data_IF_763419779594
#
_entry.id   IF_763419779594
#
_cell.length_a   1.000
_cell.length_b   1.000
_cell.length_c   1.000
_cell.angle_alpha   90.00
_cell.angle_beta   90.00
_cell.angle_gamma   90.00
#
_symmetry.space_group_name_H-M   'P 1'
#
loop_
_entity.id
_entity.type
_entity.pdbx_description
1 polymer ?
#
# COMPACT_ATOMS: atom_id res chain seq x y z
N UNK A 1 -48.23 9.77 35.88
CA UNK A 1 -48.41 8.50 35.08
C UNK A 1 -47.30 7.35 35.55
N UNK A 2 -47.82 6.23 35.08
CA UNK A 2 -47.04 5.01 35.98
C UNK A 2 -47.38 3.71 35.30
N UNK A 3 -46.04 3.11 35.09
CA UNK A 3 -45.77 1.68 34.85
C UNK A 3 -44.85 1.32 34.78
N UNK A 4 -45.01 -0.21 35.37
CA UNK A 4 -43.54 -1.52 35.93
C UNK A 4 -42.74 -1.85 34.70
N UNK A 5 -43.08 -1.16 33.41
CA UNK A 5 -42.53 -1.81 32.04
C UNK A 5 -42.32 -3.40 31.70
N UNK A 6 -43.24 -3.88 32.30
CA UNK A 6 -43.47 -5.54 32.12
C UNK A 6 -44.15 -5.49 30.85
N UNK A 7 -43.88 -6.49 30.26
CA UNK A 7 -44.61 -7.53 29.14
C UNK A 7 -45.49 -8.29 29.83
N UNK A 8 -46.85 -8.14 29.64
CA UNK A 8 -47.79 -9.13 29.74
C UNK A 8 -47.77 -10.29 28.70
N UNK A 9 -48.52 -11.23 29.15
CA UNK A 9 -48.60 -12.43 27.74
C UNK A 9 -49.21 -12.30 26.82
N UNK A 10 -49.66 -11.02 26.32
CA UNK A 10 -49.92 -10.66 25.12
C UNK A 10 -48.64 -10.02 24.19
N UNK A 11 -47.61 -9.42 25.00
CA UNK A 11 -46.48 -8.88 24.38
C UNK A 11 -46.66 -7.18 24.26
N UNK A 12 -47.40 -6.60 25.48
CA UNK A 12 -47.98 -5.30 25.38
C UNK A 12 -47.36 -4.73 26.86
N UNK A 13 -46.66 -3.22 27.23
CA UNK A 13 -46.34 -2.78 28.29
C UNK A 13 -48.03 -1.54 28.56
N UNK A 14 -47.90 -1.73 29.95
CA UNK A 14 -49.56 -1.04 30.53
C UNK A 14 -48.95 -0.19 31.17
N UNK A 15 -49.47 1.15 30.80
CA UNK A 15 -49.34 2.31 30.97
C UNK A 15 -50.58 3.22 31.55
N UNK A 16 -50.30 3.41 32.71
CA UNK A 16 -51.90 4.09 33.34
C UNK A 16 -51.38 5.57 33.01
N UNK A 17 -52.14 6.63 32.39
CA UNK A 17 -52.83 7.92 32.37
C UNK A 17 -53.47 8.29 33.40
N UNK A 18 -53.19 8.96 34.07
CA UNK A 18 -54.00 9.74 35.00
C UNK A 18 -54.26 11.25 34.31
N UNK A 19 -55.62 11.51 34.08
CA UNK A 19 -55.93 13.18 33.92
C UNK A 19 -56.21 13.99 34.80
N UNK A 20 -55.36 14.90 34.95
CA UNK A 20 -55.37 16.01 36.07
C UNK A 20 -56.24 17.21 35.57
N UNK A 21 -57.04 17.01 34.40
CA UNK A 21 -57.79 18.57 34.08
C UNK A 21 -56.76 19.04 32.71
N UNK A 22 -56.29 17.80 31.88
CA UNK A 22 -55.95 18.16 30.24
C UNK A 22 -56.53 18.21 29.93
N UNK A 23 -56.77 19.20 28.65
CA UNK A 23 -57.33 19.72 27.35
C UNK A 23 -57.44 17.91 26.44
N UNK A 24 -58.68 17.73 25.85
CA UNK A 24 -59.03 16.61 24.63
C UNK A 24 -57.24 16.74 23.63
N UNK A 25 -56.67 17.78 23.63
CA UNK A 25 -55.80 17.93 22.46
C UNK A 25 -54.65 17.62 23.48
N UNK A 26 -54.19 18.23 24.47
CA UNK A 26 -53.01 17.32 25.45
C UNK A 26 -52.85 15.94 25.57
N UNK A 27 -54.16 15.89 26.03
CA UNK A 27 -54.39 14.07 26.18
C UNK A 27 -53.88 13.24 24.98
N UNK A 28 -54.50 13.86 23.69
CA UNK A 28 -54.33 12.88 22.38
C UNK A 28 -52.49 13.08 22.38
N UNK A 29 -51.94 14.23 22.37
CA UNK A 29 -50.62 14.47 22.32
C UNK A 29 -49.51 13.76 23.10
N UNK A 30 -50.67 13.53 24.39
CA UNK A 30 -49.29 13.03 25.58
C UNK A 30 -49.84 11.48 25.35
N UNK A 31 -50.56 10.96 24.78
CA UNK A 31 -50.64 9.38 24.66
C UNK A 31 -50.13 8.84 23.19
N UNK A 32 -49.84 9.90 22.41
CA UNK A 32 -49.05 9.59 20.81
C UNK A 32 -47.39 9.83 21.33
N UNK A 33 -47.14 10.76 22.50
CA UNK A 33 -45.60 10.49 22.83
C UNK A 33 -45.18 9.32 23.60
N UNK A 34 -46.53 8.81 24.28
CA UNK A 34 -46.21 7.35 25.08
C UNK A 34 -46.29 6.28 24.12
N UNK A 35 -46.75 6.04 22.89
CA UNK A 35 -46.63 5.32 22.09
C UNK A 35 -45.33 5.18 21.43
N UNK A 36 -45.01 6.77 21.14
CA UNK A 36 -44.05 6.75 20.65
C UNK A 36 -42.57 6.29 21.03
N UNK A 37 -42.56 6.53 22.26
CA UNK A 37 -41.53 6.03 23.37
C UNK A 37 -41.41 4.01 23.43
N UNK A 38 -42.64 3.90 23.69
CA UNK A 38 -43.33 2.07 23.30
C UNK A 38 -42.58 1.76 21.86
N UNK A 39 -42.66 2.15 20.84
CA UNK A 39 -42.08 1.80 19.85
C UNK A 39 -41.86 2.06 19.40
N UNK A 40 -40.55 3.16 20.02
CA UNK A 40 -38.98 3.37 19.91
C UNK A 40 -38.00 2.92 20.25
N UNK A 41 -38.42 2.84 21.87
CA UNK A 41 -37.86 2.15 23.17
C UNK A 41 -36.80 0.14 21.95
N UNK A 42 -38.40 -0.23 21.69
CA UNK A 42 -37.34 -1.88 21.37
C UNK A 42 -36.50 -1.25 20.00
N UNK A 43 -36.94 -0.68 18.91
CA UNK A 43 -36.32 -0.46 18.09
C UNK A 43 -35.10 0.20 18.27
N UNK A 44 -34.10 0.52 19.13
CA UNK A 44 -33.21 1.45 19.70
C UNK A 44 -32.32 -0.08 20.22
N UNK A 45 -33.33 -0.99 20.46
CA UNK A 45 -32.12 -2.07 21.08
C UNK A 45 -32.04 -3.02 19.64
N UNK A 46 -32.44 -2.73 18.88
CA UNK A 46 -32.06 -3.80 17.58
C UNK A 46 -30.73 -3.76 17.00
N UNK A 47 -29.96 -2.47 17.34
CA UNK A 47 -28.57 -2.33 17.27
C UNK A 47 -27.73 -3.07 18.05
N UNK A 48 -28.03 -3.81 19.36
CA UNK A 48 -27.19 -4.60 20.27
C UNK A 48 -27.11 -6.24 20.24
N UNK A 49 -28.16 -6.22 19.32
CA UNK A 49 -27.56 -7.79 18.72
C UNK A 49 -26.96 -7.47 17.69
N UNK A 50 -26.42 -7.12 16.36
CA UNK A 50 -25.70 -6.70 15.11
C UNK A 50 -24.93 -6.74 16.30
N UNK A 51 -24.45 -6.23 17.47
CA UNK A 51 -23.06 -5.65 18.09
C UNK A 51 -22.37 -6.76 18.38
N UNK A 52 -23.34 -7.53 19.24
CA UNK A 52 -22.89 -8.82 19.73
C UNK A 52 -22.50 -9.90 18.62
N UNK A 53 -23.43 -9.71 17.43
CA UNK A 53 -22.80 -10.88 16.08
C UNK A 53 -21.37 -10.62 15.66
N UNK A 54 -21.17 -9.02 15.48
CA UNK A 54 -20.32 -8.39 14.80
C UNK A 54 -18.84 -8.71 15.83
N UNK A 55 -19.05 -8.41 17.30
CA UNK A 55 -17.88 -8.06 17.66
C UNK A 55 -16.88 -9.01 17.55
N UNK A 56 -17.01 -10.51 17.58
CA UNK A 56 -16.41 -11.47 17.59
C UNK A 56 -15.56 -11.62 16.24
N UNK A 57 -16.41 -11.12 14.86
CA UNK A 57 -15.75 -11.30 13.58
C UNK A 57 -14.68 -9.95 13.73
N UNK A 58 -14.82 -9.01 14.72
CA UNK A 58 -13.78 -7.84 14.22
C UNK A 58 -12.77 -8.30 15.31
N UNK A 59 -13.15 -8.81 16.25
CA UNK A 59 -11.71 -9.21 17.35
C UNK A 59 -10.98 -10.07 16.82
N UNK A 60 -11.53 -10.88 15.21
CA UNK A 60 -10.36 -12.30 14.90
C UNK A 60 -10.07 -11.68 13.63
N UNK A 61 -10.23 -10.27 13.14
CA UNK A 61 -9.57 -10.00 12.00
C UNK A 61 -8.60 -8.39 13.00
N UNK A 62 -8.94 -8.20 13.75
CA UNK A 62 -7.56 -7.18 14.78
C UNK A 62 -6.69 -7.94 15.17
N UNK A 63 -7.09 -9.14 15.69
CA UNK A 63 -6.06 -10.25 16.62
C UNK A 63 -5.07 -10.44 15.14
N UNK A 64 -5.70 -10.64 14.10
CA UNK A 64 -5.12 -11.44 12.29
C UNK A 64 -4.10 -10.33 11.81
N UNK A 65 -4.50 -9.31 12.11
CA UNK A 65 -4.08 -7.75 11.73
C UNK A 65 -2.48 -7.36 12.77
N UNK A 66 -2.58 -8.12 14.11
CA UNK A 66 -1.50 -7.82 14.98
C UNK A 66 -0.30 -8.82 14.29
N UNK A 67 -1.12 -9.93 14.28
CA UNK A 67 -0.05 -11.29 13.88
C UNK A 67 0.47 -10.97 12.65
N UNK A 68 0.01 -10.25 11.51
CA UNK A 68 1.06 -10.00 10.15
C UNK A 68 1.72 -9.12 10.36
N UNK A 69 1.55 -7.65 11.33
CA UNK A 69 2.11 -6.63 11.50
C UNK A 69 3.45 -7.43 12.50
N UNK A 70 3.32 -8.60 13.26
CA UNK A 70 4.48 -8.76 14.02
C UNK A 70 5.47 -9.97 13.07
N UNK A 71 5.10 -10.75 12.01
CA UNK A 71 5.29 -11.13 10.65
C UNK A 71 6.17 -10.14 9.91
N UNK A 72 5.44 -8.86 9.37
CA UNK A 72 6.03 -8.03 9.15
C UNK A 72 7.39 -7.54 9.56
N UNK A 73 7.46 -7.16 10.90
CA UNK A 73 9.09 -7.04 11.40
C UNK A 73 9.63 -7.68 11.48
N UNK A 74 9.55 -8.92 10.97
CA UNK A 74 10.72 -10.04 11.12
C UNK A 74 10.89 -10.64 10.01
N UNK A 75 9.76 -10.46 8.70
CA UNK A 75 10.30 -10.66 7.34
C UNK A 75 10.54 -10.24 7.09
N UNK A 76 11.96 -10.97 6.38
CA UNK A 76 13.07 -10.70 5.48
C UNK A 76 12.89 -11.44 3.69
N UNK A 77 12.89 -10.67 2.65
CA UNK A 77 12.71 -11.34 1.52
C UNK A 77 11.32 -10.80 0.73
N UNK A 78 11.40 -10.24 -0.45
CA UNK A 78 10.61 -9.86 -1.64
C UNK A 78 9.50 -10.91 -1.49
N UNK A 79 9.12 -12.42 -1.18
CA UNK A 79 8.30 -13.48 -1.24
C UNK A 79 7.25 -13.29 -0.02
N UNK A 80 7.98 -13.29 0.61
CA UNK A 80 7.41 -13.17 2.26
C UNK A 80 6.17 -11.81 2.22
N UNK A 81 7.23 -10.78 2.04
CA UNK A 81 6.40 -9.20 1.98
C UNK A 81 5.41 -9.75 0.59
N UNK A 82 5.68 -9.92 -0.05
CA UNK A 82 4.56 -10.12 -0.68
C UNK A 82 3.11 -11.11 -0.61
N UNK A 83 3.26 -11.86 -0.28
CA UNK A 83 2.44 -12.72 0.78
C UNK A 83 1.72 -12.60 1.92
N UNK A 84 2.39 -11.81 2.52
CA UNK A 84 1.74 -11.07 3.36
C UNK A 84 1.00 -9.42 2.73
N UNK A 85 1.75 -9.11 1.99
CA UNK A 85 0.41 -8.10 0.92
C UNK A 85 -0.80 -8.38 0.57
N UNK A 86 -0.98 -9.62 -0.21
CA UNK A 86 -2.10 -10.49 -0.38
C UNK A 86 -2.88 -11.08 0.78
N UNK A 87 -2.47 -11.72 1.74
CA UNK A 87 -3.23 -11.65 3.06
C UNK A 87 -3.60 -10.33 3.78
N UNK A 88 -2.66 -9.35 3.89
CA UNK A 88 -3.95 -8.08 4.53
C UNK A 88 -4.96 -7.30 3.48
N UNK A 89 -4.23 -7.44 2.12
CA UNK A 89 -5.78 -7.47 1.40
C UNK A 89 -6.86 -7.90 1.38
N UNK A 90 -6.66 -9.91 1.22
CA UNK A 90 -7.91 -10.85 1.74
C UNK A 90 -8.66 -10.21 3.11
N UNK A 91 -8.18 -9.27 4.37
CA UNK A 91 -8.35 -9.21 5.89
C UNK A 91 -8.95 -8.40 5.51
N UNK A 92 -8.50 -7.03 4.46
CA UNK A 92 -9.66 -5.92 4.26
C UNK A 92 -10.60 -6.11 3.19
N UNK A 93 -10.39 -6.74 2.40
CA UNK A 93 -11.85 -7.54 1.58
C UNK A 93 -13.03 -7.84 2.46
N UNK A 94 -12.15 -8.47 2.93
CA UNK A 94 -13.25 -9.78 4.26
C UNK A 94 -14.05 -8.76 5.23
N UNK A 95 -13.32 -7.84 5.92
CA UNK A 95 -13.58 -6.71 6.85
C UNK A 95 -14.88 -6.00 6.31
N UNK A 96 -14.67 -4.97 4.88
CA UNK A 96 -15.63 -4.39 4.24
C UNK A 96 -16.92 -5.31 4.09
N UNK A 97 -16.40 -6.71 3.74
CA UNK A 97 -18.04 -7.25 3.31
C UNK A 97 -18.81 -7.42 4.57
N UNK A 98 -17.67 -8.18 5.59
CA UNK A 98 -18.72 -8.38 7.10
C UNK A 98 -19.02 -6.32 7.69
N UNK A 99 -18.20 -5.75 7.53
CA UNK A 99 -19.19 -4.44 8.02
C UNK A 99 -20.15 -4.00 7.15
N UNK A 100 -20.21 -4.55 6.07
CA UNK A 100 -21.48 -3.67 5.70
C UNK A 100 -22.71 -4.49 5.87
N UNK A 101 -23.45 -2.90 6.07
CA UNK A 101 -24.62 -3.02 6.93
C UNK A 101 -24.51 -3.17 8.91
N UNK A 102 -23.41 -3.17 9.08
CA UNK A 102 -24.00 -2.81 10.70
C UNK A 102 -23.96 -1.47 11.02
N UNK A 103 -23.00 -0.43 9.98
CA UNK A 103 -23.41 1.03 10.22
C UNK A 103 -24.82 1.86 10.30
N UNK A 104 -25.26 0.65 9.63
CA UNK A 104 -26.65 1.48 9.14
C UNK A 104 -27.73 1.13 10.51
N UNK A 105 -27.57 0.38 10.78
CA UNK A 105 -27.99 -0.66 11.83
C UNK A 105 -27.74 -0.03 13.17
N UNK A 106 -26.44 0.80 13.51
CA UNK A 106 -26.16 1.18 15.37
C UNK A 106 -26.33 3.07 14.75
N UNK A 107 -26.33 3.22 13.27
CA UNK A 107 -27.27 4.67 13.02
C UNK A 107 -28.83 4.97 13.38
N UNK A 108 -29.45 4.13 13.26
CA UNK A 108 -30.77 3.69 13.19
C UNK A 108 -31.02 3.78 14.82
N UNK A 109 -30.11 2.91 15.55
CA UNK A 109 -30.51 2.67 17.13
C UNK A 109 -30.50 3.75 17.96
N UNK A 110 -29.29 4.59 17.53
CA UNK A 110 -28.94 6.10 17.72
C UNK A 110 -29.84 6.63 17.80
N UNK A 111 -30.82 6.94 16.23
CA UNK A 111 -31.58 7.89 16.34
C UNK A 111 -33.06 7.14 16.84
N UNK A 112 -33.01 6.15 17.17
CA UNK A 112 -34.38 5.90 17.60
C UNK A 112 -34.25 6.28 19.16
N UNK A 113 -32.88 6.16 19.92
CA UNK A 113 -32.98 6.24 21.34
C UNK A 113 -32.65 7.97 21.89
N UNK A 114 -32.43 8.76 20.55
CA UNK A 114 -32.60 9.91 20.88
C UNK A 114 -34.21 10.00 20.62
N UNK A 115 -34.79 10.01 19.90
CA UNK A 115 -36.23 10.05 19.79
C UNK A 115 -36.98 9.65 21.04
N UNK A 116 -37.00 8.48 21.35
CA UNK A 116 -37.10 8.55 23.22
C UNK A 116 -36.69 9.28 23.79
N UNK A 117 -35.50 10.02 24.20
CA UNK A 117 -34.66 10.77 25.02
C UNK A 117 -35.68 11.84 24.79
N UNK A 118 -35.82 12.25 23.58
CA UNK A 118 -36.79 14.12 23.22
C UNK A 118 -38.64 13.61 23.87
N UNK A 119 -38.71 12.19 23.33
CA UNK A 119 -40.27 12.33 23.89
C UNK A 119 -40.29 12.26 25.56
N UNK A 120 -39.41 11.59 26.59
CA UNK A 120 -39.21 11.54 27.46
C UNK A 120 -38.90 12.58 28.21
N UNK A 121 -38.23 13.98 27.57
CA UNK A 121 -38.15 15.08 27.86
C UNK A 121 -39.33 15.95 27.95
N UNK A 122 -40.32 15.68 27.06
CA UNK A 122 -41.71 16.30 27.29
C UNK A 122 -42.38 15.88 27.50
N UNK A 123 -42.70 14.72 27.80
CA UNK A 123 -43.66 14.15 28.55
C UNK A 123 -42.91 14.03 30.37
N UNK A 124 -41.94 13.83 30.60
CA UNK A 124 -41.74 13.67 32.20
C UNK A 124 -42.12 15.41 33.11
N UNK A 125 -43.04 15.18 33.88
CA UNK A 125 -42.81 16.36 34.78
C UNK A 125 -42.16 16.28 35.90
N UNK A 126 -42.40 17.37 37.05
CA UNK A 126 -42.02 16.84 37.97
C UNK A 126 -41.47 15.79 38.73
N UNK A 127 -40.42 15.38 39.56
CA UNK A 127 -40.56 14.38 40.11
C UNK A 127 -41.27 14.03 41.12
N UNK A 128 -41.24 12.60 41.28
CA UNK A 128 -42.16 12.37 42.36
C UNK A 128 -41.32 11.69 43.52
N UNK A 129 -41.42 12.26 44.95
CA UNK A 129 -40.42 11.58 45.99
C UNK A 129 -40.70 9.31 45.88
N UNK A 130 -39.25 9.67 46.44
CA UNK A 130 -39.71 8.13 46.24
C UNK A 130 -39.65 6.84 45.15
N UNK A 131 -39.94 7.73 43.89
CA UNK A 131 -39.94 6.56 42.13
C UNK A 131 -39.07 7.37 41.63
N UNK A 132 -38.70 6.35 40.75
CA UNK A 132 -37.75 6.35 39.89
C UNK A 132 -38.46 7.40 38.84
N UNK A 133 -37.87 8.28 38.16
CA UNK A 133 -38.08 9.20 36.92
C UNK A 133 -37.97 7.91 36.27
N UNK A 134 -39.24 8.23 34.66
CA UNK A 134 -39.48 7.07 32.97
C UNK A 134 -37.87 7.65 32.61
N UNK A 135 -37.12 8.35 32.56
CA UNK A 135 -35.31 9.00 31.88
C UNK A 135 -34.92 8.25 32.76
N UNK A 136 -34.57 8.20 33.85
CA UNK A 136 -33.72 7.63 34.77
C UNK A 136 -33.65 5.81 34.52
N UNK A 137 -34.97 5.37 34.69
CA UNK A 137 -35.10 4.22 34.57
C UNK A 137 -34.79 3.53 33.30
N UNK A 138 -35.44 4.28 32.04
CA UNK A 138 -35.22 3.71 30.36
C UNK A 138 -33.41 4.00 30.60
N UNK A 139 -32.74 5.13 30.43
CA UNK A 139 -31.49 5.13 30.49
C UNK A 139 -30.80 4.24 31.14
N UNK A 140 -30.91 4.16 32.31
CA UNK A 140 -30.35 2.35 33.43
C UNK A 140 -30.17 1.35 32.53
N UNK A 141 -31.62 1.09 31.56
CA UNK A 141 -31.43 -0.33 30.78
C UNK A 141 -31.30 0.04 29.42
N UNK A 142 -30.73 1.05 28.76
CA UNK A 142 -30.75 1.28 27.03
C UNK A 142 -29.57 1.71 27.18
N UNK A 143 -29.10 2.98 27.82
CA UNK A 143 -27.82 2.96 27.51
C UNK A 143 -26.24 2.00 27.30
N UNK A 144 -26.66 0.77 28.25
CA UNK A 144 -25.24 0.00 27.78
C UNK A 144 -26.01 -0.71 26.77
N UNK A 145 -26.86 -0.79 26.32
CA UNK A 145 -26.92 -1.41 25.11
C UNK A 145 -26.39 -0.32 23.88
N UNK A 146 -26.41 1.06 24.05
CA UNK A 146 -26.08 1.87 23.09
C UNK A 146 -24.45 2.31 22.98
N UNK A 147 -24.07 2.09 24.59
CA UNK A 147 -22.73 2.36 24.44
C UNK A 147 -22.14 0.66 24.02
N UNK A 148 -22.64 -0.24 23.48
CA UNK A 148 -21.81 -1.65 22.71
C UNK A 148 -22.14 -1.03 21.57
N UNK A 149 -23.45 -0.37 21.02
CA UNK A 149 -23.22 0.16 19.80
C UNK A 149 -22.45 1.11 19.13
N UNK A 150 -22.17 1.90 19.74
CA UNK A 150 -21.43 3.13 19.54
C UNK A 150 -19.72 2.55 20.03
N UNK A 151 -19.42 1.82 20.58
CA UNK A 151 -17.58 1.42 20.94
C UNK A 151 -17.75 0.22 19.70
N UNK A 152 -18.43 -0.25 19.30
CA UNK A 152 -18.79 -1.31 18.40
C UNK A 152 -18.44 -1.12 17.19
N UNK A 153 -19.10 0.42 16.84
CA UNK A 153 -18.83 1.05 15.63
C UNK A 153 -17.37 1.57 15.52
N UNK A 154 -16.92 2.25 16.84
CA UNK A 154 -15.34 3.19 16.76
C UNK A 154 -14.99 2.30 16.89
N UNK A 155 -14.97 0.71 17.16
CA UNK A 155 -13.92 -0.63 16.84
C UNK A 155 -14.14 -0.54 15.06
N UNK A 156 -15.00 -0.77 14.37
CA UNK A 156 -14.83 -1.18 13.20
C UNK A 156 -14.24 -0.07 12.40
N UNK A 157 -14.59 1.22 12.62
CA UNK A 157 -13.68 2.16 12.02
C UNK A 157 -12.08 2.47 12.33
N UNK A 158 -12.16 2.30 13.23
CA UNK A 158 -10.21 2.09 14.04
C UNK A 158 -9.63 0.93 13.01
N UNK A 159 -10.41 -0.31 12.87
CA UNK A 159 -10.06 -1.11 11.80
C UNK A 159 -9.83 -1.39 10.67
N UNK A 160 -10.77 -0.56 10.38
CA UNK A 160 -10.55 -0.46 8.45
C UNK A 160 -9.44 0.43 8.42
N UNK A 161 -9.35 1.53 9.11
CA UNK A 161 -8.21 2.25 8.73
C UNK A 161 -6.78 2.08 9.68
N UNK A 162 -6.68 0.78 10.41
CA UNK A 162 -5.69 0.18 10.54
C UNK A 162 -5.18 -0.75 9.41
N UNK A 163 -5.84 -0.95 9.03
CA UNK A 163 -5.82 -2.43 7.83
C UNK A 163 -5.29 -1.87 6.78
N UNK A 164 -5.99 -0.09 6.20
CA UNK A 164 -5.59 0.20 5.31
C UNK A 164 -4.08 0.95 5.82
N UNK A 165 -3.84 1.40 6.55
CA UNK A 165 -2.17 1.74 6.61
C UNK A 165 -0.95 0.90 6.80
N UNK A 166 -1.72 -0.72 7.72
CA UNK A 166 -0.89 -2.08 7.20
C UNK A 166 -0.15 -2.04 6.12
N UNK A 167 -1.71 -2.03 4.89
CA UNK A 167 -1.69 -2.46 3.67
C UNK A 167 -0.61 -1.46 2.84
N UNK A 168 -0.55 0.00 2.99
CA UNK A 168 -0.19 1.18 2.40
C UNK A 168 1.61 0.59 2.61
N UNK A 169 1.46 0.51 3.82
CA UNK A 169 3.21 0.27 4.32
C UNK A 169 3.95 -0.44 3.89
N UNK A 170 2.91 -1.68 3.47
CA UNK A 170 3.55 -2.56 3.19
C UNK A 170 3.87 -3.04 2.14
N UNK A 171 2.95 -2.21 0.85
CA UNK A 171 2.91 -2.14 -0.49
C UNK A 171 4.07 -0.93 -0.54
N UNK A 172 4.46 0.03 0.20
CA UNK A 172 5.67 0.94 0.03
C UNK A 172 7.05 0.26 0.69
N UNK A 173 7.06 -0.98 1.28
CA UNK A 173 8.41 -1.78 1.98
C UNK A 173 8.45 -2.59 0.41
N UNK A 174 7.17 -3.04 0.24
CA UNK A 174 7.68 -4.22 -1.65
C UNK A 174 8.07 -2.96 -2.51
N UNK A 175 7.73 -2.36 -2.73
CA UNK A 175 7.95 -1.41 -3.79
C UNK A 175 9.49 -0.75 -3.97
N UNK A 176 9.92 -0.35 -2.31
CA UNK A 176 11.50 -0.26 -1.90
C UNK A 176 12.48 -1.31 -2.37
N UNK A 177 12.19 -2.47 -2.01
CA UNK A 177 12.83 -3.82 -2.05
C UNK A 177 13.33 -3.87 -3.47
N UNK A 178 12.46 -3.75 -4.20
CA UNK A 178 11.88 -4.11 -5.74
C UNK A 178 13.19 -2.94 -6.25
N UNK A 179 13.26 -2.10 -6.22
CA UNK A 179 14.09 -1.03 -6.30
C UNK A 179 15.19 -1.26 -6.04
N UNK A 180 15.43 -1.90 -5.00
CA UNK A 180 16.76 -1.97 -4.43
C UNK A 180 17.20 -2.67 -5.01
N UNK A 181 16.58 -4.47 -5.32
CA UNK A 181 17.08 -5.23 -6.33
C UNK A 181 16.90 -4.70 -7.61
N UNK A 182 16.56 -3.82 -8.17
CA UNK A 182 16.49 -3.44 -9.73
C UNK A 182 18.07 -2.36 -9.80
N UNK A 183 18.49 -1.46 -8.71
CA UNK A 183 19.47 -1.07 -8.66
C UNK A 183 20.88 -1.76 -8.37
N UNK A 184 20.70 -3.02 -7.96
CA UNK A 184 22.11 -3.60 -7.49
C UNK A 184 21.94 -4.89 -8.65
N UNK A 185 21.52 -5.07 -9.65
CA UNK A 185 21.26 -5.56 -10.45
C UNK A 185 22.12 -5.03 -12.04
N UNK A 186 21.33 -3.53 -11.97
CA UNK A 186 22.17 -2.34 -13.06
C UNK A 186 23.56 -2.11 -12.37
N UNK A 187 23.65 -2.15 -10.92
CA UNK A 187 25.29 -2.04 -10.74
C UNK A 187 26.12 -3.78 -11.10
N UNK A 188 25.86 -4.61 -10.76
CA UNK A 188 26.15 -5.65 -11.33
C UNK A 188 26.56 -5.59 -12.86
N UNK A 189 25.33 -5.49 -13.77
CA UNK A 189 25.78 -5.11 -15.10
C UNK A 189 26.59 -4.50 -15.49
N UNK A 190 26.79 -3.25 -15.06
CA UNK A 190 27.96 -2.02 -15.28
C UNK A 190 29.42 -2.42 -14.93
N UNK A 191 28.99 -3.39 -13.97
CA UNK A 191 30.66 -3.60 -13.27
C UNK A 191 31.16 -4.38 -14.39
N UNK A 192 30.59 -5.70 -14.70
CA UNK A 192 30.44 -6.80 -15.52
C UNK A 192 30.79 -5.70 -16.88
N UNK A 193 30.46 -5.32 -17.47
CA UNK A 193 30.16 -4.20 -18.94
C UNK A 193 31.53 -3.69 -18.69
N UNK A 194 31.94 -3.30 -17.61
CA UNK A 194 33.43 -2.44 -17.70
C UNK A 194 34.92 -3.93 -17.62
N UNK A 195 33.89 -5.17 -17.35
CA UNK A 195 35.68 -5.87 -18.01
C UNK A 195 35.21 -6.57 -18.90
N UNK A 196 33.70 -6.98 -19.59
CA UNK A 196 34.16 -7.07 -20.79
C UNK A 196 34.87 -6.41 -21.61
N UNK A 197 34.04 -4.79 -21.68
CA UNK A 197 34.93 -3.75 -22.35
C UNK A 197 36.35 -4.12 -22.51
N UNK A 198 37.32 -4.08 -20.99
CA UNK A 198 38.66 -4.19 -20.86
C UNK A 198 39.15 -5.32 -21.63
N UNK A 199 38.47 -6.74 -22.00
CA UNK A 199 39.34 -7.99 -22.38
C UNK A 199 38.61 -7.77 -23.91
N UNK A 200 37.61 -6.87 -24.35
CA UNK A 200 37.68 -6.47 -25.71
C UNK A 200 38.89 -5.81 -26.27
N UNK A 201 38.89 -4.69 -25.46
CA UNK A 201 40.22 -3.57 -25.76
C UNK A 201 41.40 -4.91 -25.67
N UNK A 202 41.64 -5.40 -24.67
CA UNK A 202 43.08 -6.15 -25.31
C UNK A 202 43.04 -7.02 -26.70
N UNK A 203 42.16 -7.86 -26.66
CA UNK A 203 42.00 -8.96 -28.57
C UNK A 203 41.90 -7.56 -29.24
N UNK A 204 41.33 -6.33 -29.74
CA UNK A 204 41.66 -5.54 -30.19
C UNK A 204 43.29 -5.05 -30.30
N UNK A 205 44.23 -5.20 -29.17
CA UNK A 205 45.24 -4.26 -29.04
C UNK A 205 45.95 -5.59 -30.02
N UNK A 206 45.76 -6.77 -29.75
CA UNK A 206 46.68 -7.99 -30.42
C UNK A 206 46.78 -7.73 -31.81
N UNK A 207 45.11 -7.66 -32.36
CA UNK A 207 44.95 -8.01 -33.78
C UNK A 207 45.35 -6.86 -34.54
N UNK A 208 46.00 -5.80 -34.21
CA UNK A 208 46.84 -4.73 -34.39
C UNK A 208 47.86 -4.81 -34.89
N UNK A 209 48.16 -5.84 -33.93
CA UNK A 209 49.87 -6.00 -34.20
C UNK A 209 50.08 -7.07 -34.80
N UNK A 210 49.01 -8.04 -35.16
CA UNK A 210 48.76 -8.98 -35.86
C UNK A 210 49.18 -8.90 -37.50
N UNK A 211 47.22 -7.82 -37.67
CA UNK A 211 47.84 -7.02 -38.52
C UNK A 211 48.85 -6.16 -39.38
N UNK A 212 49.61 -5.32 -38.13
CA UNK A 212 50.92 -4.97 -38.38
C UNK A 212 52.05 -5.99 -39.27
N UNK A 213 52.26 -7.03 -38.39
CA UNK A 213 53.19 -7.84 -38.90
C UNK A 213 52.81 -8.29 -40.63
N UNK A 214 51.93 -8.66 -40.71
CA UNK A 214 51.09 -8.45 -42.66
C UNK A 214 51.24 -7.86 -43.34
N UNK A 215 51.36 -6.12 -43.00
CA UNK A 215 51.51 -5.40 -43.94
C UNK A 215 52.83 -4.98 -44.24
N UNK A 216 53.59 -5.35 -43.00
CA UNK A 216 55.18 -5.24 -42.99
C UNK A 216 55.48 -6.45 -44.32
N UNK A 217 55.33 -7.43 -43.62
CA UNK A 217 55.56 -8.89 -45.01
C UNK A 217 54.61 -8.51 -46.06
N UNK A 218 54.10 -8.02 -46.19
CA UNK A 218 53.30 -7.10 -47.60
C UNK A 218 54.00 -6.34 -48.41
N UNK A 219 54.33 -5.32 -47.76
CA UNK A 219 55.29 -4.05 -48.45
C UNK A 219 56.89 -4.67 -48.56
N UNK A 220 57.57 -5.95 -47.81
CA UNK A 220 58.60 -6.52 -47.90
C UNK A 220 58.16 -7.26 -49.00
N UNK A 221 57.51 -8.03 -49.36
CA UNK A 221 56.93 -8.65 -50.66
C UNK A 221 56.67 -8.24 -52.08
N UNK A 222 56.53 -6.82 -52.02
CA UNK A 222 56.18 -5.65 -53.08
C UNK A 222 57.77 -5.08 -53.19
N UNK A 223 58.45 -5.04 -52.21
CA UNK A 223 60.00 -4.45 -52.83
C UNK A 223 60.56 -5.61 -53.45
N UNK A 224 60.48 -6.77 -52.93
CA UNK A 224 61.03 -7.78 -53.55
C UNK A 224 60.56 -8.04 -54.83
N UNK A 225 59.19 -8.04 -55.62
CA UNK A 225 58.33 -8.20 -56.64
C UNK A 225 59.06 -7.03 -57.69
N UNK A 226 58.95 -5.45 -57.35
CA UNK A 226 59.60 -4.83 -57.55
C UNK A 226 61.13 -5.06 -58.35
N UNK A 227 61.65 -5.78 -57.44
CA UNK A 227 63.23 -5.96 -58.01
C UNK A 227 63.70 -7.25 -59.38
N UNK A 228 62.23 -8.11 -59.23
CA UNK A 228 62.41 -8.95 -60.09
C UNK A 228 61.61 -8.35 -61.76
N UNK A 229 60.96 -7.38 -61.32
CA UNK A 229 60.35 -6.72 -62.87
C UNK A 229 61.42 -5.95 -63.77
N UNK A 230 62.10 -5.53 -63.21
CA UNK A 230 63.56 -5.26 -63.92
C UNK A 230 63.79 -3.83 -64.43
N UNK A 231 63.54 -2.80 -62.94
CA UNK A 231 64.04 -1.46 -62.87
C UNK A 231 65.60 -1.67 -62.64
N UNK A 232 65.97 -0.96 -62.96
CA UNK A 232 67.87 -0.37 -63.18
C UNK A 232 68.15 0.39 -62.00
N UNK A 233 67.62 0.60 -60.68
CA UNK A 233 67.40 1.18 -59.76
C UNK A 233 68.26 0.82 -58.81
N UNK A 234 69.07 1.55 -58.04
CA UNK A 234 70.32 0.67 -56.80
C UNK A 234 69.25 -0.11 -55.69
N UNK A 235 69.50 -1.18 -55.55
CA UNK A 235 68.24 -2.30 -54.78
C UNK A 235 68.93 -1.35 -53.15
N UNK A 236 69.61 -0.69 -52.77
CA UNK A 236 70.05 0.08 -51.56
C UNK A 236 69.24 1.03 -50.88
N UNK A 237 68.78 2.17 -51.99
CA UNK A 237 67.99 3.45 -51.63
C UNK A 237 66.44 2.98 -51.29
N UNK A 238 65.79 1.94 -52.30
CA UNK A 238 64.46 2.24 -52.66
C UNK A 238 64.21 1.41 -51.51
N UNK A 239 64.92 0.53 -51.07
CA UNK A 239 64.43 -0.29 -49.73
C UNK A 239 64.74 0.68 -48.47
N UNK A 240 65.63 1.49 -48.42
CA UNK A 240 65.75 2.19 -47.21
C UNK A 240 64.73 3.12 -47.43
N UNK A 241 64.30 3.64 -48.56
CA UNK A 241 62.89 4.62 -48.93
C UNK A 241 61.62 4.21 -48.12
N UNK A 242 61.43 2.48 -48.59
CA UNK A 242 60.35 1.91 -48.07
C UNK A 242 59.90 1.76 -46.96
N UNK A 243 61.23 1.38 -45.62
CA UNK A 243 61.06 1.70 -44.24
C UNK A 243 60.56 2.24 -43.52
N UNK A 244 61.17 3.80 -43.73
CA UNK A 244 60.46 4.75 -42.59
C UNK A 244 58.95 4.87 -43.58
N UNK A 245 58.79 4.48 -44.39
CA UNK A 245 56.87 4.90 -44.80
C UNK A 245 56.12 3.72 -44.42
N UNK A 246 56.85 2.41 -44.51
CA UNK A 246 56.59 1.57 -43.52
C UNK A 246 55.88 1.63 -41.92
N UNK A 247 56.66 1.72 -41.55
CA UNK A 247 57.23 2.16 -39.79
C UNK A 247 56.41 3.95 -39.85
N UNK A 248 56.37 4.57 -40.36
CA UNK A 248 55.53 5.68 -40.43
C UNK A 248 54.00 5.40 -40.59
N UNK A 249 53.13 4.35 -41.33
CA UNK A 249 52.13 3.59 -41.86
C UNK A 249 51.64 3.17 -40.39
N UNK A 250 52.63 2.43 -39.48
CA UNK A 250 52.25 1.65 -38.61
C UNK A 250 52.23 2.52 -37.15
N UNK A 251 53.14 3.87 -37.18
CA UNK A 251 52.74 4.44 -36.49
C UNK A 251 51.62 5.20 -36.50
N UNK A 252 51.25 6.03 -37.47
CA UNK A 252 49.97 6.22 -37.87
C UNK A 252 48.87 5.74 -37.26
N UNK A 253 48.66 4.36 -37.96
CA UNK A 253 47.50 3.39 -37.60
C UNK A 253 47.49 3.33 -35.86
N UNK A 254 48.51 2.83 -35.36
CA UNK A 254 48.28 2.55 -34.56
C UNK A 254 48.09 3.91 -33.36
N UNK A 255 48.96 4.97 -33.56
CA UNK A 255 48.64 6.07 -32.55
C UNK A 255 47.23 6.63 -32.68
N UNK A 256 46.72 6.14 -34.28
CA UNK A 256 45.07 7.13 -34.35
C UNK A 256 43.83 6.04 -33.81
N UNK A 257 44.58 4.58 -33.72
CA UNK A 257 43.64 3.33 -32.89
C UNK A 257 43.43 4.16 -31.34
N UNK A 258 44.70 4.35 -30.59
CA UNK A 258 44.72 4.71 -29.33
C UNK A 258 44.16 5.94 -29.14
N UNK A 259 44.23 6.67 -30.46
CA UNK A 259 43.49 8.40 -30.06
C UNK A 259 41.93 8.15 -30.35
N UNK A 260 41.25 7.53 -30.49
CA UNK A 260 39.77 6.98 -30.77
C UNK A 260 39.38 6.22 -29.69
N UNK A 261 40.45 5.45 -28.81
CA UNK A 261 40.16 5.01 -27.89
C UNK A 261 40.01 5.76 -26.35
N UNK A 262 40.85 6.73 -26.80
CA UNK A 262 41.67 7.95 -25.57
C UNK A 262 40.11 8.95 -25.71
N UNK A 263 39.89 9.37 -26.67
CA UNK A 263 38.95 10.55 -27.01
C UNK A 263 37.25 10.01 -26.36
N UNK A 264 37.19 8.62 -26.40
CA UNK A 264 35.76 7.86 -25.76
C UNK A 264 35.77 8.08 -23.92
N UNK A 265 36.93 8.56 -23.58
CA UNK A 265 36.70 8.60 -22.00
C UNK A 265 37.04 10.17 -21.68
N UNK A 266 36.87 11.44 -22.47
CA UNK A 266 36.81 12.36 -22.02
C UNK A 266 35.09 13.58 -22.44
N UNK A 267 33.97 12.73 -22.97
CA UNK A 267 33.05 12.80 -22.88
C UNK A 267 32.34 12.81 -21.05
N UNK A 268 32.09 13.77 -20.48
CA UNK A 268 31.47 13.36 -19.14
C UNK A 268 30.04 13.22 -19.46
N UNK A 269 29.71 11.91 -19.20
CA UNK A 269 28.01 11.52 -18.80
C UNK A 269 27.57 12.69 -17.93
N UNK A 270 27.19 14.17 -18.93
CA UNK A 270 25.98 15.25 -18.45
C UNK A 270 24.89 14.98 -19.06
N UNK A 271 23.82 14.13 -17.99
CA UNK A 271 22.62 14.04 -17.59
C UNK A 271 22.14 12.65 -17.17
N UNK A 272 21.51 12.70 -16.33
CA UNK A 272 20.01 12.68 -16.06
C UNK A 272 19.91 13.52 -14.75
N UNK A 273 18.20 13.65 -15.20
CA UNK A 273 17.32 15.04 -14.12
C UNK A 273 16.94 13.65 -12.94
#
# INVERSE_FOLDING_TARGET
MASDFRVDENGFTKILVCDLGLTPHNVGALVQRLLEVETYRPLALLGLSAALELGPFVDRIDRRLGEVLEEMQGAEGLKLNNHLLAELTALAASFERGATGSLFRFGASRAYYELVQSRLSIIEGSEIADYPTWSSFLARRMAPAMRTCETTKDREVTLSAKLARAADLLRTRVDVEIEQQNRDLLQAINERTGQQLRLQCTVEGLSVAAIGYYVVSLFGYLAKGAHDVGLHVEPSYLTAACVPVAVGVIWLVSYNTRKRHLKHRDEPSVTDK
#
